data_IF_213098114879
#
_entry.id   IF_213098114879
#
_cell.length_a   1.000
_cell.length_b   1.000
_cell.length_c   1.000
_cell.angle_alpha   90.00
_cell.angle_beta   90.00
_cell.angle_gamma   90.00
#
_symmetry.space_group_name_H-M   'P 1'
#
loop_
_entity.id
_entity.type
_entity.pdbx_description
1 polymer ?
#
# COMPACT_ATOMS: atom_id res chain seq x y z
N UNK A 1 -34.66 21.05 -10.85
CA UNK A 1 -34.99 20.66 -9.74
C UNK A 1 -35.09 19.64 -9.67
N UNK A 2 -35.71 18.12 -10.20
CA UNK A 2 -35.73 16.56 -10.07
C UNK A 2 -34.38 16.38 -9.31
N UNK A 3 -32.97 16.75 -9.76
CA UNK A 3 -31.94 16.40 -9.41
C UNK A 3 -31.49 16.67 -7.98
N UNK A 4 -32.07 17.82 -7.58
CA UNK A 4 -31.81 18.15 -5.90
C UNK A 4 -32.27 17.33 -5.09
N UNK A 5 -33.98 17.14 -5.16
CA UNK A 5 -34.40 16.35 -4.57
C UNK A 5 -33.98 14.52 -4.58
N UNK A 6 -33.32 14.30 -5.85
CA UNK A 6 -32.80 13.00 -5.63
C UNK A 6 -31.50 12.90 -4.73
N UNK A 7 -30.65 13.78 -4.98
CA UNK A 7 -29.22 13.90 -4.34
C UNK A 7 -29.85 14.10 -3.07
N UNK A 8 -31.28 14.90 -2.45
CA UNK A 8 -31.65 15.04 -0.57
C UNK A 8 -31.88 13.64 -0.69
N UNK A 9 -32.47 12.82 -1.02
CA UNK A 9 -33.22 11.23 -1.06
C UNK A 9 -32.01 10.57 -0.78
N UNK A 10 -30.64 10.48 -1.59
CA UNK A 10 -29.53 9.33 -1.04
C UNK A 10 -28.90 9.80 0.07
N UNK A 11 -28.76 11.52 0.43
CA UNK A 11 -28.27 11.93 1.54
C UNK A 11 -28.82 11.48 3.04
N UNK A 12 -30.06 11.60 2.45
CA UNK A 12 -30.92 11.14 4.02
C UNK A 12 -30.96 9.99 4.02
N UNK A 13 -31.02 8.84 2.98
CA UNK A 13 -31.23 7.46 3.12
C UNK A 13 -29.51 6.89 3.66
N UNK A 14 -28.49 7.86 3.61
CA UNK A 14 -26.98 7.43 4.10
C UNK A 14 -27.09 8.21 5.23
N UNK A 15 -27.34 9.01 6.03
CA UNK A 15 -26.85 9.58 7.45
C UNK A 15 -28.41 9.01 7.99
N UNK A 16 -29.64 8.56 7.74
CA UNK A 16 -30.10 7.69 8.17
C UNK A 16 -29.95 6.14 8.91
N UNK A 17 -29.45 5.64 8.28
CA UNK A 17 -28.51 4.20 7.84
C UNK A 17 -27.98 4.40 9.01
N UNK A 18 -28.42 3.27 10.19
CA UNK A 18 -27.32 3.55 11.25
C UNK A 18 -26.15 2.90 11.09
N UNK A 19 -25.15 2.39 10.32
CA UNK A 19 -24.08 1.47 9.92
C UNK A 19 -22.97 2.03 9.17
N UNK A 20 -24.00 2.83 7.56
CA UNK A 20 -22.81 3.36 6.50
C UNK A 20 -22.62 4.47 7.99
N UNK A 21 -22.77 5.26 8.35
CA UNK A 21 -21.86 6.40 9.00
C UNK A 21 -20.69 6.50 9.63
N UNK A 22 -21.17 5.09 10.41
CA UNK A 22 -20.12 4.82 11.46
C UNK A 22 -19.29 4.23 10.62
N UNK A 23 -19.00 3.33 9.67
CA UNK A 23 -18.56 2.52 8.88
C UNK A 23 -17.70 3.91 8.39
N UNK A 24 -17.94 4.53 7.61
CA UNK A 24 -17.17 5.64 6.72
C UNK A 24 -16.33 6.41 7.27
N UNK A 25 -16.54 6.76 8.81
CA UNK A 25 -15.65 7.45 9.46
C UNK A 25 -14.89 6.16 10.90
N UNK A 26 -15.44 5.19 11.27
CA UNK A 26 -14.64 4.29 11.80
C UNK A 26 -13.45 3.73 11.10
N UNK A 27 -13.93 3.20 10.04
CA UNK A 27 -12.94 2.26 9.51
C UNK A 27 -11.82 2.91 8.57
N UNK A 28 -12.04 4.00 7.93
CA UNK A 28 -10.14 5.06 7.79
C UNK A 28 -9.80 5.14 8.92
N UNK A 29 -10.19 5.32 10.26
CA UNK A 29 -9.68 5.71 11.68
C UNK A 29 -8.59 4.57 11.96
N UNK A 30 -9.66 3.23 11.65
CA UNK A 30 -9.15 1.80 12.45
C UNK A 30 -7.63 2.02 11.52
N UNK A 31 -8.30 1.45 10.11
CA UNK A 31 -7.13 1.23 9.16
C UNK A 31 -5.99 2.40 9.25
N UNK A 32 -6.05 3.60 9.31
CA UNK A 32 -4.91 4.22 9.13
C UNK A 32 -3.97 4.66 10.60
N UNK A 33 -5.28 4.45 11.61
CA UNK A 33 -4.21 3.73 12.89
C UNK A 33 -3.30 2.78 13.20
N UNK A 34 -4.35 1.46 13.06
CA UNK A 34 -3.42 -0.09 13.19
C UNK A 34 -2.46 -0.49 12.10
N UNK A 35 -3.01 0.08 10.53
CA UNK A 35 -2.40 -0.67 9.60
C UNK A 35 -0.65 -0.30 9.78
N UNK A 36 -0.16 0.77 9.66
CA UNK A 36 1.24 1.40 9.32
C UNK A 36 2.11 0.70 10.74
N UNK A 37 1.65 0.38 11.75
CA UNK A 37 2.25 -0.26 12.48
C UNK A 37 2.14 -1.73 12.12
N UNK A 38 0.80 -2.33 12.19
CA UNK A 38 1.26 -3.62 12.08
C UNK A 38 1.70 -4.59 10.86
N UNK A 39 1.76 -3.44 9.79
CA UNK A 39 3.04 -3.72 8.24
C UNK A 39 3.93 -3.35 8.66
N UNK A 40 4.51 -3.07 9.39
CA UNK A 40 6.09 -2.42 9.18
C UNK A 40 6.96 -3.31 8.85
N UNK A 41 7.48 -2.80 7.82
CA UNK A 41 8.90 -3.95 7.07
C UNK A 41 10.18 -3.30 7.52
N UNK A 42 9.76 -2.56 8.66
CA UNK A 42 11.47 -2.25 9.23
C UNK A 42 11.85 -3.26 9.92
N UNK A 43 12.76 -3.70 9.62
CA UNK A 43 13.89 -4.54 10.53
C UNK A 43 14.76 -4.34 11.46
N UNK A 44 13.97 -3.79 12.44
CA UNK A 44 14.33 -4.04 14.27
C UNK A 44 14.66 -5.13 14.37
N UNK A 45 15.72 -5.35 15.43
CA UNK A 45 16.06 -6.70 16.10
C UNK A 45 16.36 -7.72 15.08
N UNK A 46 17.04 -7.94 14.01
CA UNK A 46 17.67 -8.62 13.12
C UNK A 46 18.85 -10.20 14.05
N UNK A 47 17.57 -10.73 14.88
CA UNK A 47 18.37 -11.94 15.92
C UNK A 47 19.46 -12.72 14.93
N UNK A 48 20.44 -12.76 15.63
CA UNK A 48 22.18 -12.80 15.35
C UNK A 48 22.83 -14.11 15.91
N UNK A 49 23.00 -15.21 15.61
CA UNK A 49 24.18 -16.42 16.41
C UNK A 49 25.31 -16.16 15.62
N UNK A 50 26.28 -15.91 16.38
CA UNK A 50 27.62 -15.79 16.14
C UNK A 50 28.84 -16.99 16.35
N UNK A 51 28.60 -17.71 15.53
CA UNK A 51 29.66 -18.89 15.71
C UNK A 51 31.43 -18.10 15.66
N UNK A 52 32.43 -18.15 17.04
CA UNK A 52 33.76 -17.45 16.83
C UNK A 52 34.69 -18.88 16.74
N UNK A 53 35.05 -19.24 16.14
CA UNK A 53 36.05 -20.44 15.24
C UNK A 53 37.60 -20.00 15.77
N UNK A 54 37.55 -18.59 16.08
CA UNK A 54 39.40 -17.92 15.50
C UNK A 54 39.43 -17.41 17.14
N UNK A 55 38.45 -16.70 18.13
CA UNK A 55 38.70 -16.14 19.19
C UNK A 55 39.89 -15.03 19.21
N UNK A 56 40.60 -14.45 18.53
CA UNK A 56 41.48 -13.06 18.52
C UNK A 56 40.50 -12.06 18.46
N UNK A 57 41.36 -11.12 19.13
CA UNK A 57 40.93 -9.47 19.39
C UNK A 57 39.99 -9.00 18.15
N UNK A 58 40.12 -9.15 17.15
CA UNK A 58 39.48 -8.73 16.21
C UNK A 58 38.20 -9.23 15.92
N UNK A 59 37.86 -10.73 15.88
CA UNK A 59 36.54 -11.60 16.10
C UNK A 59 35.69 -10.78 16.95
N UNK A 60 36.54 -10.50 18.57
CA UNK A 60 35.67 -9.65 19.12
C UNK A 60 35.12 -8.28 19.35
N UNK A 61 36.41 -8.09 18.29
CA UNK A 61 35.84 -6.45 18.18
C UNK A 61 34.59 -6.32 16.87
N UNK A 62 34.75 -7.37 15.59
CA UNK A 62 33.00 -7.87 15.47
C UNK A 62 31.71 -7.44 15.99
N UNK A 63 32.38 -8.70 16.45
CA UNK A 63 30.81 -9.24 17.32
C UNK A 63 30.64 -7.86 18.22
N UNK A 64 31.16 -7.38 18.75
CA UNK A 64 30.98 -5.89 19.49
C UNK A 64 30.20 -4.85 18.46
N UNK A 65 30.76 -4.58 17.23
CA UNK A 65 30.47 -3.90 16.29
C UNK A 65 29.01 -3.98 15.93
N UNK A 66 28.49 -6.10 15.84
CA UNK A 66 27.35 -6.36 14.91
C UNK A 66 26.35 -5.75 16.34
N UNK A 67 26.98 -6.03 17.47
CA UNK A 67 26.33 -5.66 19.08
C UNK A 67 25.42 -4.40 19.18
N UNK A 68 26.88 -3.85 18.99
CA UNK A 68 26.53 -2.48 18.94
C UNK A 68 25.65 -1.51 17.20
N UNK A 69 25.64 -2.43 16.48
CA UNK A 69 24.18 -1.90 15.26
C UNK A 69 23.28 -2.02 16.25
N UNK A 70 22.07 -1.26 15.67
CA UNK A 70 20.68 -0.52 15.93
C UNK A 70 19.99 -2.04 15.05
N UNK A 71 20.32 -2.90 14.18
CA UNK A 71 19.99 -3.53 13.65
C UNK A 71 20.24 -5.12 13.77
N UNK A 72 21.01 -5.37 14.69
CA UNK A 72 21.26 -7.00 14.84
C UNK A 72 20.89 -6.63 16.78
N UNK A 73 20.51 -7.87 16.99
CA UNK A 73 20.47 -8.19 18.30
C UNK A 73 20.97 -9.64 18.60
N UNK A 74 21.74 -9.76 19.17
CA UNK A 74 22.78 -11.28 19.54
C UNK A 74 22.08 -12.08 20.66
N UNK A 75 21.84 -13.10 19.85
CA UNK A 75 20.70 -14.24 20.67
C UNK A 75 21.70 -14.83 21.39
N UNK A 76 22.69 -15.62 20.31
CA UNK A 76 23.49 -17.10 21.19
C UNK A 76 25.06 -16.49 20.62
N UNK A 77 25.99 -17.49 21.06
CA UNK A 77 27.25 -17.67 20.94
C UNK A 77 27.30 -19.27 20.90
N UNK A 78 26.85 -19.66 20.10
CA UNK A 78 26.98 -21.50 19.81
C UNK A 78 28.39 -21.59 19.47
N UNK A 79 29.02 -22.30 20.10
CA UNK A 79 30.48 -23.17 19.89
C UNK A 79 30.10 -24.06 18.82
N UNK A 80 29.47 -24.73 17.86
CA UNK A 80 29.18 -25.52 16.70
C UNK A 80 28.16 -24.71 15.78
N UNK A 81 28.44 -25.40 14.53
CA UNK A 81 27.90 -24.82 13.30
C UNK A 81 25.95 -25.46 13.00
N UNK A 82 25.76 -27.03 14.01
CA UNK A 82 25.34 -27.68 14.07
C UNK A 82 24.43 -26.83 15.36
N UNK A 83 24.66 -26.40 15.85
CA UNK A 83 23.81 -25.82 17.09
C UNK A 83 23.41 -24.33 16.26
N UNK A 84 24.00 -23.54 15.87
CA UNK A 84 23.77 -22.35 14.93
C UNK A 84 22.87 -22.54 14.55
N UNK A 85 22.93 -23.46 13.72
CA UNK A 85 21.47 -24.13 12.47
C UNK A 85 20.11 -24.33 13.52
N UNK A 86 20.41 -25.23 14.63
CA UNK A 86 19.35 -25.65 15.26
C UNK A 86 18.79 -24.24 15.90
N UNK A 87 19.44 -23.31 16.52
CA UNK A 87 18.83 -21.65 16.84
C UNK A 87 17.74 -21.00 15.42
N UNK A 88 18.17 -21.37 14.15
CA UNK A 88 17.56 -21.05 13.25
C UNK A 88 16.59 -21.72 12.90
N UNK A 89 16.53 -23.25 13.32
CA UNK A 89 15.28 -23.82 13.06
C UNK A 89 14.09 -23.41 14.08
N UNK A 90 14.33 -23.70 15.05
CA UNK A 90 13.88 -23.33 16.15
C UNK A 90 13.37 -21.85 16.62
N UNK A 91 13.55 -21.18 15.24
CA UNK A 91 13.23 -19.57 15.36
C UNK A 91 13.20 -18.73 16.08
N UNK A 92 14.98 -19.12 17.28
CA UNK A 92 15.34 -17.83 17.96
C UNK A 92 16.14 -17.36 17.06
N UNK A 93 16.93 -17.56 16.29
CA UNK A 93 17.97 -17.05 15.66
C UNK A 93 17.35 -16.29 13.67
N UNK A 94 17.54 -15.61 13.04
CA UNK A 94 17.57 -15.11 11.85
C UNK A 94 18.61 -15.53 10.94
N UNK A 95 19.54 -15.17 11.26
CA UNK A 95 20.78 -15.17 10.95
C UNK A 95 22.29 -15.87 11.51
N UNK A 96 22.79 -16.31 11.44
CA UNK A 96 24.30 -17.28 11.87
C UNK A 96 25.51 -16.40 10.93
N UNK A 97 26.29 -16.16 12.03
CA UNK A 97 27.73 -15.64 11.25
C UNK A 97 28.87 -16.72 11.89
N UNK A 98 29.23 -17.12 11.06
CA UNK A 98 30.70 -18.17 11.12
C UNK A 98 31.69 -17.72 10.91
N UNK A 99 33.16 -17.01 11.53
CA UNK A 99 33.98 -16.41 11.66
C UNK A 99 34.87 -18.08 11.45
N UNK A 100 35.54 -18.25 10.66
CA UNK A 100 36.20 -19.00 10.79
C UNK A 100 37.76 -18.87 11.32
N UNK A 101 38.76 -20.17 11.54
CA UNK A 101 39.97 -20.28 12.06
C UNK A 101 41.02 -19.43 10.49
N UNK A 102 41.92 -18.68 11.64
CA UNK A 102 42.83 -17.92 11.00
C UNK A 102 41.93 -16.22 10.10
N UNK A 103 41.39 -16.05 10.46
CA UNK A 103 40.20 -14.62 10.14
C UNK A 103 41.50 -13.44 9.82
N UNK A 104 41.52 -13.21 11.34
CA UNK A 104 42.28 -12.18 11.87
C UNK A 104 43.84 -12.54 10.52
N UNK A 105 44.53 -13.26 10.73
CA UNK A 105 45.95 -13.34 9.49
C UNK A 105 45.40 -13.19 8.57
N UNK A 106 44.23 -13.48 7.50
CA UNK A 106 43.73 -13.39 6.29
C UNK A 106 43.62 -11.63 6.00
N UNK A 107 42.81 -11.06 7.28
CA UNK A 107 42.43 -9.56 7.17
C UNK A 107 43.86 -8.92 6.96
N UNK A 108 44.79 -8.96 7.95
CA UNK A 108 46.00 -8.68 8.03
C UNK A 108 46.67 -8.41 6.93
N UNK A 109 47.04 -9.64 6.57
CA UNK A 109 47.63 -9.85 5.22
C UNK A 109 47.19 -9.55 4.14
N UNK A 110 46.07 -8.28 4.41
CA UNK A 110 45.12 -7.88 3.05
C UNK A 110 44.71 -8.74 2.17
N UNK A 111 44.51 -10.46 2.09
CA UNK A 111 43.54 -11.13 1.55
C UNK A 111 42.38 -10.70 2.74
N UNK A 112 41.04 -11.09 1.09
CA UNK A 112 39.84 -11.60 1.39
C UNK A 112 39.44 -12.61 2.57
N UNK A 113 39.14 -11.86 3.89
CA UNK A 113 38.81 -12.46 4.71
C UNK A 113 37.26 -13.17 4.77
N UNK A 114 37.07 -14.30 4.11
CA UNK A 114 35.91 -14.96 3.69
C UNK A 114 35.35 -15.81 5.44
N UNK A 115 34.16 -15.44 5.86
CA UNK A 115 33.05 -15.24 6.71
C UNK A 115 31.93 -16.16 6.30
N UNK A 116 31.43 -17.48 6.73
CA UNK A 116 29.76 -17.85 6.13
C UNK A 116 29.16 -16.88 6.83
N UNK A 117 27.54 -16.65 5.86
CA UNK A 117 26.77 -16.34 6.42
C UNK A 117 25.73 -17.11 5.69
N UNK A 118 24.78 -17.52 7.01
CA UNK A 118 23.95 -18.96 6.66
C UNK A 118 22.24 -17.49 7.18
N UNK A 119 21.32 -17.52 6.37
CA UNK A 119 19.99 -16.73 6.48
C UNK A 119 18.91 -17.56 6.67
N UNK A 120 17.80 -17.52 7.71
CA UNK A 120 16.58 -17.86 7.34
C UNK A 120 15.78 -17.14 6.41
N UNK A 121 15.89 -18.05 5.15
CA UNK A 121 15.09 -17.45 3.78
C UNK A 121 13.79 -17.18 3.55
N UNK A 122 12.82 -18.07 4.60
CA UNK A 122 11.40 -18.24 5.41
C UNK A 122 11.24 -16.38 4.72
N UNK A 123 11.82 -15.48 5.43
CA UNK A 123 10.89 -13.69 5.57
C UNK A 123 12.44 -13.47 4.04
N UNK A 124 12.16 -13.60 2.56
CA UNK A 124 12.94 -13.08 2.00
C UNK A 124 13.33 -11.73 2.19
N UNK A 125 12.85 -10.76 2.18
CA UNK A 125 13.35 -9.18 2.86
C UNK A 125 13.79 -9.45 4.33
N UNK A 126 13.35 -9.84 5.16
CA UNK A 126 14.68 -9.69 6.28
C UNK A 126 16.24 -10.76 6.24
N UNK A 127 15.59 -11.60 5.50
CA UNK A 127 17.30 -12.14 4.42
C UNK A 127 18.14 -11.29 4.02
N UNK A 128 17.32 -10.54 2.67
CA UNK A 128 17.92 -9.52 1.60
C UNK A 128 18.58 -8.54 2.53
N UNK A 129 17.82 -8.12 3.51
CA UNK A 129 18.23 -6.42 4.02
C UNK A 129 19.33 -6.97 5.44
N UNK A 130 19.19 -8.12 5.84
CA UNK A 130 20.29 -8.50 7.06
C UNK A 130 21.29 -8.80 6.35
N UNK A 131 21.35 -9.54 5.43
CA UNK A 131 22.66 -9.80 4.34
C UNK A 131 23.51 -8.65 4.06
N UNK A 132 22.73 -7.39 3.55
CA UNK A 132 23.13 -6.08 2.96
C UNK A 132 23.79 -5.09 4.08
N UNK A 133 23.57 -5.41 5.77
CA UNK A 133 23.80 -4.81 6.63
C UNK A 133 25.17 -5.66 7.06
N UNK A 134 24.92 -6.84 7.40
CA UNK A 134 26.18 -7.52 7.78
C UNK A 134 27.14 -7.58 6.97
N UNK A 135 27.09 -7.65 5.73
CA UNK A 135 28.10 -7.00 4.67
C UNK A 135 28.84 -5.62 5.01
N UNK A 136 27.94 -4.91 4.79
CA UNK A 136 28.38 -3.32 5.53
C UNK A 136 29.61 -3.36 6.21
N UNK A 137 29.32 -4.11 7.79
CA UNK A 137 29.83 -4.45 8.97
C UNK A 137 31.06 -4.86 9.20
N UNK A 138 30.70 -6.12 7.44
CA UNK A 138 32.14 -6.91 7.47
C UNK A 138 33.08 -6.63 6.89
N UNK A 139 33.03 -5.90 5.46
CA UNK A 139 33.69 -4.99 4.64
C UNK A 139 33.99 -3.15 4.62
N UNK A 140 34.33 -3.15 5.78
CA UNK A 140 34.61 -1.43 6.06
C UNK A 140 35.48 -0.68 4.88
N UNK A 141 36.01 -1.42 4.20
CA UNK A 141 37.02 -1.11 3.49
C UNK A 141 36.52 -1.22 1.74
N UNK A 142 35.48 -1.64 1.72
CA UNK A 142 34.91 -1.16 0.16
C UNK A 142 34.74 -0.19 0.30
N UNK A 143 35.42 0.92 0.93
CA UNK A 143 35.67 2.01 0.37
C UNK A 143 35.52 2.84 -1.06
N UNK A 144 34.58 2.43 -2.14
CA UNK A 144 34.16 3.93 -2.45
C UNK A 144 33.81 5.01 -1.40
N UNK A 145 33.80 5.98 -1.22
CA UNK A 145 33.10 6.90 -0.38
C UNK A 145 32.00 7.20 -1.43
N UNK A 146 31.04 6.04 -1.17
CA UNK A 146 29.58 6.73 -2.69
C UNK A 146 28.88 7.35 -1.03
N UNK A 147 28.76 8.80 -0.59
CA UNK A 147 28.05 9.50 0.23
C UNK A 147 26.61 9.09 -0.26
N UNK A 148 25.84 7.93 0.17
CA UNK A 148 24.60 7.87 0.22
C UNK A 148 23.37 8.70 0.82
N UNK A 149 23.33 9.86 -0.23
CA UNK A 149 22.06 10.99 0.65
C UNK A 149 20.81 10.71 0.60
N UNK A 150 20.04 9.95 0.82
CA UNK A 150 18.47 9.79 1.02
C UNK A 150 17.67 10.83 0.89
N UNK A 151 16.87 10.67 0.16
CA UNK A 151 15.76 12.22 -0.26
C UNK A 151 14.93 11.97 -0.43
N UNK A 152 13.58 13.01 0.27
CA UNK A 152 12.00 12.57 0.53
C UNK A 152 11.83 11.32 1.59
N UNK A 153 12.34 10.28 2.12
CA UNK A 153 12.46 10.01 2.92
C UNK A 153 13.71 9.53 3.87
N UNK A 154 14.07 10.80 4.46
CA UNK A 154 15.24 10.42 5.52
C UNK A 154 15.92 9.51 6.63
N UNK A 155 14.86 8.95 7.09
CA UNK A 155 15.02 7.92 7.86
C UNK A 155 14.47 6.50 7.98
N UNK A 156 14.07 6.53 6.10
CA UNK A 156 13.45 5.26 5.30
C UNK A 156 12.41 4.59 6.37
N UNK A 157 11.64 5.43 7.09
CA UNK A 157 10.38 5.16 7.55
C UNK A 157 9.19 4.46 6.55
N UNK A 158 8.88 3.32 7.21
CA UNK A 158 8.01 2.52 6.10
C UNK A 158 6.59 3.14 6.31
N UNK A 159 6.19 3.99 7.76
CA UNK A 159 5.02 4.26 7.81
C UNK A 159 4.87 5.59 6.73
N UNK A 160 5.99 6.57 6.42
CA UNK A 160 6.18 7.55 5.46
C UNK A 160 5.71 7.17 3.84
N UNK A 161 6.35 6.00 3.77
CA UNK A 161 5.94 5.28 2.59
C UNK A 161 4.47 4.90 2.42
N UNK A 162 3.84 4.43 3.39
CA UNK A 162 2.51 3.51 3.53
C UNK A 162 1.33 4.60 3.65
N UNK A 163 1.60 5.64 4.26
CA UNK A 163 0.44 6.46 5.10
C UNK A 163 -0.50 7.14 3.31
N UNK A 164 0.27 7.49 2.66
CA UNK A 164 -0.51 7.84 1.32
C UNK A 164 -1.16 6.67 0.32
N UNK A 165 -0.69 5.49 0.22
CA UNK A 165 -0.77 4.15 -0.06
C UNK A 165 -2.21 3.57 0.55
N UNK A 166 -2.20 4.26 2.35
CA UNK A 166 -3.73 3.84 2.89
C UNK A 166 -4.71 4.98 2.56
N UNK A 167 -4.35 5.81 2.43
CA UNK A 167 -5.49 6.65 1.68
C UNK A 167 -5.96 6.36 0.67
N UNK A 168 -5.20 5.73 -0.03
CA UNK A 168 -5.51 5.81 -1.60
C UNK A 168 -6.56 4.09 -1.93
N UNK A 169 -5.83 3.55 -0.78
CA UNK A 169 -6.89 1.67 -0.58
C UNK A 169 -8.53 2.24 -0.22
N UNK A 170 -8.32 3.11 1.09
CA UNK A 170 -9.80 3.72 1.20
C UNK A 170 -11.07 4.62 0.18
N UNK A 171 -10.03 5.08 -0.30
CA UNK A 171 -11.39 5.74 -1.27
C UNK A 171 -11.02 4.58 -2.54
N UNK A 172 -10.77 3.57 -2.64
CA UNK A 172 -10.74 2.76 -3.58
C UNK A 172 -12.54 1.81 -3.30
N UNK A 173 -12.12 1.53 -1.27
CA UNK A 173 -13.33 0.98 -0.79
C UNK A 173 -14.69 1.70 -0.91
N UNK A 174 -14.20 2.80 -0.58
CA UNK A 174 -15.43 3.63 -0.20
C UNK A 174 -16.51 4.40 -1.25
N UNK A 175 -15.17 4.82 -2.38
CA UNK A 175 -15.73 5.21 -3.33
C UNK A 175 -16.03 4.35 -4.77
N UNK A 176 -15.68 3.31 -4.76
CA UNK A 176 -15.94 2.09 -5.69
C UNK A 176 -17.15 0.93 -4.89
N UNK A 177 -16.68 0.32 -4.28
CA UNK A 177 -17.25 -0.37 -3.55
C UNK A 177 -19.40 -0.23 -3.05
N UNK A 178 -19.05 1.13 -2.21
CA UNK A 178 -20.60 2.10 -1.65
C UNK A 178 -21.51 2.33 -2.61
N UNK A 179 -20.68 3.17 -3.68
CA UNK A 179 -21.75 3.14 -4.73
C UNK A 179 -22.29 1.82 -5.59
N UNK A 180 -21.91 0.80 -5.87
CA UNK A 180 -22.21 -0.42 -6.96
C UNK A 180 -23.18 -1.24 -5.54
N UNK A 181 -22.77 -1.37 -3.93
CA UNK A 181 -23.75 -1.86 -3.87
C UNK A 181 -25.10 -1.26 -3.12
N UNK A 182 -24.90 0.10 -3.17
CA UNK A 182 -26.56 1.32 -3.11
C UNK A 182 -27.03 0.81 -4.21
N UNK A 183 -26.38 0.55 -5.54
CA UNK A 183 -27.29 0.68 -7.19
C UNK A 183 -27.97 -0.41 -7.10
N UNK A 184 -27.38 -1.51 -6.89
CA UNK A 184 -27.76 -3.20 -6.62
C UNK A 184 -28.70 -3.27 -5.92
N UNK A 185 -28.71 -3.10 -4.33
CA UNK A 185 -29.61 -2.85 -3.22
C UNK A 185 -30.86 -2.13 -3.85
N UNK A 186 -31.05 -1.33 -4.69
CA UNK A 186 -32.25 -0.88 -5.37
C UNK A 186 -32.92 -1.24 -6.64
N UNK A 187 -31.83 -1.99 -7.08
CA UNK A 187 -32.36 -2.87 -8.09
C UNK A 187 -33.09 -4.30 -7.52
N UNK A 188 -32.30 -4.88 -6.44
CA UNK A 188 -33.17 -5.82 -5.93
C UNK A 188 -34.17 -5.54 -4.79
N UNK A 189 -34.37 -4.45 -4.48
CA UNK A 189 -35.79 -4.12 -3.95
C UNK A 189 -36.97 -3.44 -4.61
N UNK A 190 -36.36 -3.29 -6.19
CA UNK A 190 -37.61 -3.23 -7.23
C UNK A 190 -37.69 -1.54 -7.34
N UNK A 191 -36.84 -1.04 -6.34
CA UNK A 191 -37.09 0.51 -7.35
C UNK A 191 -36.70 1.40 -7.87
N UNK A 192 -35.94 0.50 -8.53
CA UNK A 192 -35.55 0.84 -10.05
C UNK A 192 -36.17 0.94 -10.86
N UNK A 193 -37.40 0.13 -10.65
CA UNK A 193 -38.65 -0.09 -11.71
C UNK A 193 -39.23 1.33 -11.34
N UNK A 194 -39.46 1.50 -10.44
CA UNK A 194 -40.53 2.71 -10.03
C UNK A 194 -40.04 3.92 -11.08
N UNK A 195 -38.46 3.99 -10.77
CA UNK A 195 -37.41 5.35 -11.42
C UNK A 195 -37.92 4.94 -12.75
N UNK A 196 -37.69 4.03 -13.01
CA UNK A 196 -37.92 3.71 -15.02
C UNK A 196 -39.51 4.70 -15.48
N UNK A 197 -40.49 4.83 -15.17
CA UNK A 197 -41.56 5.20 -15.15
C UNK A 197 -41.79 6.06 -15.51
N UNK A 198 -40.72 6.81 -14.32
CA UNK A 198 -40.80 8.52 -14.48
C UNK A 198 -39.98 9.08 -15.37
N UNK A 199 -40.11 9.94 -16.06
CA UNK A 199 -39.33 11.06 -16.64
C UNK A 199 -38.26 11.85 -16.61
N UNK A 200 -37.54 11.30 -14.95
CA UNK A 200 -35.71 11.20 -15.03
C UNK A 200 -34.89 10.65 -16.13
N UNK A 201 -34.11 11.60 -16.50
CA UNK A 201 -32.88 10.98 -17.33
C UNK A 201 -32.19 9.75 -16.39
N UNK A 202 -31.52 8.96 -17.44
CA UNK A 202 -30.40 8.08 -16.79
C UNK A 202 -29.64 8.70 -16.35
N UNK A 203 -28.87 10.02 -16.38
CA UNK A 203 -27.40 10.79 -16.57
C UNK A 203 -27.89 11.26 -14.95
N UNK A 204 -29.18 11.73 -15.16
CA UNK A 204 -29.36 12.61 -13.47
C UNK A 204 -29.96 11.79 -12.75
N UNK A 205 -30.29 10.28 -13.10
CA UNK A 205 -30.48 9.21 -12.13
C UNK A 205 -29.49 8.86 -11.06
N UNK A 206 -28.26 8.25 -12.51
CA UNK A 206 -26.73 7.81 -12.23
C UNK A 206 -25.96 9.20 -11.29
N UNK A 207 -25.82 10.07 -11.82
CA UNK A 207 -25.16 11.25 -11.08
C UNK A 207 -25.97 11.53 -9.68
N UNK A 208 -26.77 11.41 -9.60
CA UNK A 208 -27.32 11.87 -7.86
C UNK A 208 -27.31 10.73 -7.37
N UNK A 209 -26.94 9.44 -7.26
CA UNK A 209 -26.42 8.64 -6.63
C UNK A 209 -24.77 8.33 -6.42
N UNK A 210 -24.05 8.62 -7.38
CA UNK A 210 -22.90 8.85 -7.25
C UNK A 210 -22.36 10.11 -6.46
N UNK A 211 -22.66 11.35 -6.91
CA UNK A 211 -22.52 12.67 -6.09
C UNK A 211 -22.16 12.34 -4.28
N UNK A 212 -22.92 11.72 -3.40
CA UNK A 212 -23.19 12.01 -2.03
C UNK A 212 -21.57 10.88 -1.58
N UNK A 213 -21.32 9.72 -2.83
CA UNK A 213 -20.23 9.13 -2.38
C UNK A 213 -18.97 9.67 -2.93
N UNK A 214 -18.68 10.75 -4.25
CA UNK A 214 -17.92 11.85 -4.40
C UNK A 214 -17.34 12.52 -3.47
N UNK A 215 -18.49 12.84 -2.61
CA UNK A 215 -17.96 14.15 -1.47
C UNK A 215 -17.92 13.08 -0.06
N UNK A 216 -18.38 11.76 -0.09
CA UNK A 216 -17.85 11.09 1.22
C UNK A 216 -16.41 10.55 0.90
N UNK A 217 -15.71 10.66 -0.10
CA UNK A 217 -14.14 9.85 -0.79
C UNK A 217 -13.66 11.37 -0.20
N UNK A 218 -13.97 12.70 -0.61
CA UNK A 218 -12.99 14.13 -0.04
C UNK A 218 -13.18 14.06 1.26
N UNK A 219 -14.21 13.77 2.09
CA UNK A 219 -14.55 14.05 3.39
C UNK A 219 -13.20 13.32 4.27
N UNK A 220 -13.04 11.70 3.53
CA UNK A 220 -12.68 10.64 4.31
C UNK A 220 -11.23 11.02 4.12
N UNK A 221 -10.95 11.72 2.84
CA UNK A 221 -9.39 11.94 2.44
C UNK A 221 -8.62 12.90 3.52
N UNK A 222 -9.62 13.88 3.30
CA UNK A 222 -9.44 15.15 4.37
C UNK A 222 -9.56 14.39 5.83
N UNK A 223 -9.90 13.56 6.36
CA UNK A 223 -9.52 12.98 7.88
C UNK A 223 -8.77 12.01 7.57
N UNK A 224 -7.95 11.47 6.90
CA UNK A 224 -7.18 10.74 6.63
C UNK A 224 -5.39 11.78 6.54
N UNK A 225 -5.71 12.60 6.07
CA UNK A 225 -4.81 13.52 5.93
C UNK A 225 -4.92 14.60 7.13
N UNK A 226 -5.54 14.72 7.89
CA UNK A 226 -5.67 15.21 9.15
C UNK A 226 -4.73 14.27 10.31
N UNK A 227 -5.56 12.82 10.23
CA UNK A 227 -4.60 11.76 11.20
C UNK A 227 -3.21 11.33 10.58
N UNK A 228 -2.84 11.86 9.74
CA UNK A 228 -1.52 11.30 8.78
C UNK A 228 -0.89 12.77 9.65
N UNK A 229 -1.76 14.17 9.83
CA UNK A 229 -0.79 14.88 10.22
C UNK A 229 -0.67 14.41 11.79
N UNK A 230 -1.88 14.61 12.42
CA UNK A 230 -1.96 14.30 14.19
C UNK A 230 -1.39 13.09 14.55
N UNK A 231 -1.25 12.25 14.01
CA UNK A 231 -0.83 10.55 14.07
C UNK A 231 1.15 10.59 13.91
N UNK A 232 1.33 10.75 12.64
CA UNK A 232 2.55 10.47 11.76
C UNK A 232 2.94 12.14 11.83
N UNK A 233 2.88 12.89 12.31
CA UNK A 233 3.86 14.50 11.41
C UNK A 233 3.91 14.54 10.58
N UNK A 234 2.79 13.90 9.59
CA UNK A 234 2.96 13.74 7.64
C UNK A 234 2.02 14.38 7.35
N UNK A 235 2.62 15.75 6.76
CA UNK A 235 1.91 16.77 6.17
C UNK A 235 2.34 16.24 4.29
N UNK A 236 1.58 16.74 3.20
CA UNK A 236 1.88 16.63 2.02
C UNK A 236 2.63 17.63 1.50
N UNK A 237 3.73 17.33 1.04
CA UNK A 237 4.79 18.35 1.08
C UNK A 237 4.71 19.03 -0.66
N UNK A 238 4.08 18.46 -1.22
CA UNK A 238 3.34 19.10 -2.64
C UNK A 238 1.58 20.10 -2.06
N UNK A 239 1.13 20.57 -3.59
CA UNK A 239 0.01 21.47 -3.02
C UNK A 239 -1.54 20.36 -3.18
N UNK A 240 -2.05 20.97 -2.21
CA UNK A 240 -3.02 20.21 -1.98
C UNK A 240 -4.05 20.18 -3.04
N UNK A 241 -4.15 21.22 -3.35
CA UNK A 241 -5.16 21.43 -4.94
C UNK A 241 -4.63 20.34 -5.88
N UNK A 242 -3.60 20.21 -5.97
CA UNK A 242 -3.08 18.54 -7.02
C UNK A 242 -3.35 17.10 -6.38
N UNK A 243 -3.49 17.23 -5.11
CA UNK A 243 -4.10 16.14 -4.35
C UNK A 243 -5.54 15.69 -4.50
N UNK A 244 -6.31 17.39 -4.59
CA UNK A 244 -7.73 17.05 -4.62
C UNK A 244 -8.23 16.72 -6.25
N UNK A 245 -7.42 17.33 -7.19
CA UNK A 245 -7.30 17.40 -8.73
C UNK A 245 -7.39 16.03 -9.36
N UNK A 246 -6.08 15.29 -8.80
CA UNK A 246 -5.96 13.52 -8.66
C UNK A 246 -6.71 12.58 -8.07
N UNK A 247 -7.26 13.02 -7.01
CA UNK A 247 -8.21 12.88 -6.01
C UNK A 247 -9.69 12.52 -6.90
N UNK A 248 -10.34 13.77 -7.63
CA UNK A 248 -11.51 13.64 -7.92
C UNK A 248 -11.61 12.80 -9.18
N UNK A 249 -10.48 12.62 -9.81
CA UNK A 249 -10.62 11.31 -11.11
C UNK A 249 -10.66 10.24 -10.77
N UNK A 250 -9.60 10.20 -9.71
CA UNK A 250 -9.57 8.69 -9.12
C UNK A 250 -10.78 8.40 -8.65
N UNK A 251 -11.83 8.84 -8.06
CA UNK A 251 -13.42 8.46 -7.60
C UNK A 251 -14.32 8.62 -8.61
N UNK A 252 -14.32 9.61 -9.69
CA UNK A 252 -14.79 9.50 -11.30
C UNK A 252 -14.41 7.70 -11.63
N UNK A 253 -12.74 7.47 -11.70
CA UNK A 253 -13.04 5.70 -12.24
C UNK A 253 -13.31 5.18 -11.20
N UNK A 254 -13.67 4.46 -9.90
CA UNK A 254 -13.72 4.13 -9.07
C UNK A 254 -15.07 3.70 -9.22
N UNK A 255 -15.65 5.03 -8.82
CA UNK A 255 -17.67 5.11 -9.60
C UNK A 255 -18.10 4.46 -10.66
N UNK A 256 -16.72 4.96 -11.30
CA UNK A 256 -17.40 4.62 -12.83
C UNK A 256 -17.68 2.57 -12.90
N UNK A 257 -16.42 2.26 -12.58
CA UNK A 257 -15.80 0.39 -12.32
C UNK A 257 -17.37 0.55 -11.56
N UNK A 258 -17.61 0.86 -10.11
CA UNK A 258 -19.02 0.57 -9.27
C UNK A 258 -20.28 0.52 -9.96
N UNK A 259 -20.26 1.38 -11.09
CA UNK A 259 -21.42 1.29 -11.83
C UNK A 259 -21.28 -0.14 -13.10
N UNK A 260 -20.38 -0.36 -13.40
CA UNK A 260 -19.83 -1.33 -14.62
C UNK A 260 -20.64 -2.49 -13.88
N UNK A 261 -19.63 -2.71 -12.58
CA UNK A 261 -20.24 -3.90 -11.61
C UNK A 261 -21.96 -4.27 -11.40
N UNK A 262 -22.51 -2.99 -10.92
CA UNK A 262 -24.08 -2.86 -10.56
C UNK A 262 -24.83 -3.14 -11.51
N UNK A 263 -24.08 -2.73 -12.86
CA UNK A 263 -25.17 -3.14 -13.98
C UNK A 263 -25.50 -4.81 -14.11
N UNK A 264 -24.31 -5.43 -14.71
CA UNK A 264 -23.87 -6.67 -14.55
C UNK A 264 -24.57 -7.69 -13.09
N UNK A 265 -24.43 -7.25 -12.27
CA UNK A 265 -24.90 -7.97 -11.08
C UNK A 265 -26.62 -7.81 -10.39
N UNK A 266 -27.42 -8.95 -10.07
CA UNK A 266 -28.61 -9.09 -10.08
C UNK A 266 -29.18 -9.06 -8.78
N UNK A 267 -27.56 -9.89 -7.35
CA UNK A 267 -28.05 -9.31 -5.95
C UNK A 267 -26.74 -8.42 -5.92
N UNK A 268 -27.33 -7.70 -4.15
CA UNK A 268 -25.89 -7.07 -3.71
C UNK A 268 -25.12 -8.27 -3.46
N UNK A 269 -25.04 -9.37 -2.81
CA UNK A 269 -24.23 -10.71 -2.64
C UNK A 269 -23.42 -10.97 -3.59
N UNK A 270 -23.96 -10.59 -5.24
CA UNK A 270 -22.84 -10.72 -6.13
C UNK A 270 -22.36 -9.55 -6.40
N UNK A 271 -22.73 -8.77 -6.47
CA UNK A 271 -22.13 -7.13 -6.36
C UNK A 271 -20.94 -7.32 -5.65
N UNK A 272 -21.29 -7.73 -4.58
CA UNK A 272 -20.27 -7.58 -2.84
C UNK A 272 -18.87 -8.39 -3.23
N UNK A 273 -19.25 -9.84 -3.64
CA UNK A 273 -17.76 -10.85 -4.33
C UNK A 273 -17.24 -10.13 -5.37
N UNK A 274 -17.84 -9.74 -6.45
CA UNK A 274 -17.20 -9.33 -7.37
C UNK A 274 -16.02 -8.04 -7.18
N UNK A 275 -17.31 -7.09 -6.92
CA UNK A 275 -16.23 -5.83 -6.12
C UNK A 275 -15.09 -6.04 -5.19
N UNK A 276 -15.18 -6.94 -4.28
CA UNK A 276 -14.50 -7.68 -3.56
C UNK A 276 -12.99 -8.08 -4.35
N UNK A 277 -13.26 -9.35 -5.21
CA UNK A 277 -12.26 -9.68 -5.72
C UNK A 277 -11.55 -9.13 -6.52
N UNK A 278 -11.93 -7.48 -7.84
CA UNK A 278 -11.66 -7.03 -8.30
C UNK A 278 -10.69 -6.33 -7.11
N UNK A 279 -11.05 -5.39 -6.30
CA UNK A 279 -10.56 -4.67 -5.29
C UNK A 279 -9.08 -5.46 -4.72
N UNK A 280 -9.38 -6.85 -3.89
CA UNK A 280 -8.05 -7.41 -3.99
C UNK A 280 -7.14 -7.18 -5.11
N UNK A 281 -7.41 -7.78 -6.41
CA UNK A 281 -6.57 -7.56 -7.45
C UNK A 281 -5.71 -6.30 -7.36
N UNK A 282 -6.85 -5.53 -7.45
CA UNK A 282 -5.74 -3.92 -7.25
C UNK A 282 -5.28 -3.43 -6.08
N UNK A 283 -5.14 -3.67 -4.98
CA UNK A 283 -4.53 -4.11 -4.09
C UNK A 283 -3.35 -4.39 -4.12
N UNK A 284 -3.46 -5.75 -4.54
CA UNK A 284 -1.80 -6.34 -4.58
C UNK A 284 -1.36 -5.95 -5.51
N UNK A 285 -1.93 -5.63 -7.01
CA UNK A 285 -0.84 -5.11 -8.20
C UNK A 285 -0.91 -3.77 -7.85
N UNK A 286 -0.99 -3.02 -6.99
CA UNK A 286 -1.11 -1.59 -6.93
C UNK A 286 0.21 -1.20 -6.48
N UNK A 287 1.52 -2.06 -6.27
CA UNK A 287 2.46 -1.22 -5.95
C UNK A 287 2.38 -0.50 -3.99
N UNK A 288 1.43 -1.32 -3.76
CA UNK A 288 1.31 -0.93 -2.04
C UNK A 288 2.02 -1.57 -1.40
N UNK A 289 2.56 -2.82 -1.14
CA UNK A 289 2.82 -4.15 -0.21
C UNK A 289 4.18 -4.02 -0.89
N UNK A 290 4.45 -4.59 -2.85
CA UNK A 290 5.54 -5.09 -3.18
C UNK A 290 5.79 -3.85 -4.16
N UNK A 291 6.75 -3.81 -4.48
CA UNK A 291 7.42 -2.69 -5.62
C UNK A 291 6.88 -3.25 -7.16
N UNK A 292 6.37 -2.55 -7.96
CA UNK A 292 5.89 -2.82 -9.33
C UNK A 292 7.61 -3.62 -10.01
N UNK A 293 8.31 -2.78 -9.97
CA UNK A 293 9.40 -3.25 -9.87
C UNK A 293 10.23 -4.88 -10.07
N UNK A 294 9.99 -5.36 -8.45
CA UNK A 294 9.84 -6.55 -8.26
C UNK A 294 9.26 -7.41 -8.83
N UNK A 295 8.11 -7.10 -9.48
CA UNK A 295 7.20 -8.09 -9.55
C UNK A 295 7.73 -8.95 -11.02
N UNK A 296 7.00 -10.04 -11.45
CA UNK A 296 7.61 -10.98 -12.80
C UNK A 296 6.63 -10.22 -13.94
N UNK A 297 7.83 -10.22 -14.85
CA UNK A 297 7.31 -8.84 -16.23
C UNK A 297 5.67 -9.29 -16.55
N UNK A 298 5.41 -10.58 -16.49
CA UNK A 298 4.09 -10.88 -17.00
C UNK A 298 2.81 -10.26 -16.35
N UNK A 299 3.25 -9.88 -14.48
CA UNK A 299 2.46 -9.38 -13.81
C UNK A 299 2.41 -7.93 -13.89
N UNK A 300 3.51 -6.98 -14.17
CA UNK A 300 4.12 -6.18 -14.31
C UNK A 300 3.21 -5.68 -15.96
N UNK A 301 3.14 -6.28 -16.41
CA UNK A 301 2.02 -5.48 -17.70
C UNK A 301 0.71 -5.71 -17.44
N UNK A 302 0.22 -6.63 -16.89
CA UNK A 302 -1.13 -6.60 -15.89
C UNK A 302 -1.43 -5.34 -15.17
N UNK A 303 -0.48 -4.69 -14.45
CA UNK A 303 -0.68 -4.05 -13.42
C UNK A 303 -1.37 -2.30 -14.43
N UNK A 304 -0.80 -2.75 -15.58
CA UNK A 304 -1.32 -1.04 -16.43
C UNK A 304 -2.50 -1.24 -16.46
N UNK A 305 -3.09 -2.05 -16.62
CA UNK A 305 -4.76 -2.00 -16.34
C UNK A 305 -5.25 -1.88 -15.44
N UNK A 306 -4.67 -1.35 -14.29
CA UNK A 306 -4.90 -1.47 -12.98
C UNK A 306 -5.03 0.45 -12.67
N UNK A 307 -6.53 1.29 -12.26
CA UNK A 307 -6.36 2.10 -12.58
C UNK A 307 -5.52 2.70 -10.75
N UNK A 308 -5.48 1.71 -10.31
CA UNK A 308 -5.15 2.16 -8.29
C UNK A 308 -3.64 2.01 -8.46
N UNK A 309 -2.99 1.96 -9.36
CA UNK A 309 -1.29 1.83 -9.74
C UNK A 309 -0.80 3.29 -10.28
N UNK A 310 -1.95 4.02 -10.78
CA UNK A 310 -1.73 5.55 -11.20
C UNK A 310 -2.14 6.34 -10.02
N UNK A 311 -3.39 6.35 -9.31
CA UNK A 311 -3.09 6.91 -8.43
C UNK A 311 -2.34 7.04 -7.10
N UNK A 312 -2.05 6.08 -6.79
CA UNK A 312 -0.92 5.33 -5.86
C UNK A 312 0.51 6.11 -5.95
N UNK A 313 1.08 6.24 -7.14
CA UNK A 313 2.21 6.56 -7.63
C UNK A 313 1.97 7.98 -7.75
N UNK A 314 0.74 8.79 -7.87
CA UNK A 314 0.31 9.93 -8.11
C UNK A 314 0.43 11.03 -6.47
N UNK A 315 -0.07 9.98 -5.81
CA UNK A 315 -0.23 10.05 -4.08
C UNK A 315 1.26 10.36 -3.63
N UNK A 316 1.65 9.26 -4.22
CA UNK A 316 3.51 9.46 -3.26
C UNK A 316 4.11 10.96 -3.90
N UNK A 317 4.20 10.64 -5.38
CA UNK A 317 4.83 11.92 -5.63
C UNK A 317 4.36 12.92 -5.10
N UNK A 318 2.96 13.58 -5.10
CA UNK A 318 2.85 14.81 -4.68
C UNK A 318 3.12 14.71 -3.10
N UNK A 319 2.33 13.97 -2.36
CA UNK A 319 2.27 13.49 -1.24
C UNK A 319 4.01 13.76 -0.88
N UNK A 320 4.97 12.85 -0.74
CA UNK A 320 6.15 12.62 -0.34
C UNK A 320 7.45 13.57 -0.98
N UNK A 321 7.30 13.71 -2.41
CA UNK A 321 7.78 14.34 -3.01
C UNK A 321 7.85 15.73 -3.74
N UNK A 322 6.67 16.36 -3.25
CA UNK A 322 6.36 17.80 -3.91
C UNK A 322 5.93 17.67 -5.01
N UNK A 323 5.61 17.08 -5.66
CA UNK A 323 5.70 16.86 -7.39
C UNK A 323 4.31 17.75 -8.01
N UNK A 324 4.60 18.86 -8.66
CA UNK A 324 3.33 19.37 -9.21
C UNK A 324 2.95 19.07 -10.16
N UNK A 325 1.66 19.76 -10.79
CA UNK A 325 0.68 18.60 -11.76
C UNK A 325 1.12 18.63 -13.43
N UNK A 326 2.69 19.40 -13.43
CA UNK A 326 2.95 18.97 -14.50
C UNK A 326 3.86 17.43 -14.46
N UNK A 327 4.45 17.46 -13.58
CA UNK A 327 4.99 15.95 -13.09
C UNK A 327 4.04 14.80 -12.90
N UNK A 328 2.47 14.99 -13.02
CA UNK A 328 1.58 13.49 -12.65
C UNK A 328 0.59 13.58 -14.08
N UNK A 329 1.01 14.58 -15.04
CA UNK A 329 0.06 14.87 -16.24
C UNK A 329 -0.37 13.50 -16.92
N UNK A 330 0.70 12.41 -17.19
CA UNK A 330 1.16 11.45 -17.65
C UNK A 330 -0.01 10.41 -16.86
N UNK A 331 0.07 10.20 -15.88
CA UNK A 331 -0.86 9.52 -14.87
C UNK A 331 -2.19 10.13 -14.71
N UNK A 332 -3.03 11.27 -14.84
CA UNK A 332 -4.05 12.03 -14.98
C UNK A 332 -4.49 11.66 -15.98
N UNK A 333 -3.99 11.75 -17.55
CA UNK A 333 -4.18 11.58 -18.79
C UNK A 333 -4.88 9.54 -18.69
N UNK A 334 -3.76 9.23 -18.48
CA UNK A 334 -4.31 7.51 -17.74
C UNK A 334 -6.06 7.77 -17.56
N UNK A 335 -6.03 8.05 -15.76
CA UNK A 335 -6.94 8.07 -15.40
C UNK A 335 -7.94 8.64 -15.66
N UNK A 336 -7.85 9.53 -16.48
CA UNK A 336 -8.94 10.41 -17.67
C UNK A 336 -9.43 9.98 -18.37
N UNK A 337 -8.94 9.09 -19.44
CA UNK A 337 -9.01 7.58 -20.24
C UNK A 337 -10.11 6.57 -19.68
N UNK A 338 -9.19 5.97 -18.11
CA UNK A 338 -10.34 5.14 -17.81
C UNK A 338 -11.68 5.40 -17.16
N UNK A 339 -11.76 6.76 -16.53
CA UNK A 339 -13.30 7.21 -16.21
C UNK A 339 -13.80 7.17 -17.69
N UNK A 340 -13.42 7.50 -18.77
CA UNK A 340 -14.38 7.82 -19.95
C UNK A 340 -14.77 6.56 -20.89
N UNK A 341 -13.68 5.57 -20.49
CA UNK A 341 -14.30 4.26 -20.77
C UNK A 341 -15.18 3.66 -20.25
N UNK A 342 -15.05 4.09 -18.32
CA UNK A 342 -15.76 3.05 -17.59
C UNK A 342 -17.39 3.71 -17.81
N UNK A 343 -17.34 5.19 -17.98
CA UNK A 343 -18.68 5.77 -17.71
C UNK A 343 -19.21 5.30 -19.11
N UNK A 344 -18.38 5.38 -20.46
CA UNK A 344 -19.10 5.06 -21.63
C UNK A 344 -19.71 3.39 -21.85
N UNK A 345 -18.95 2.90 -21.25
CA UNK A 345 -19.64 1.18 -20.86
C UNK A 345 -20.29 1.22 -19.83
N UNK A 346 -20.51 1.98 -18.50
CA UNK A 346 -21.73 1.97 -17.39
C UNK A 346 -22.53 2.33 -18.65
N UNK A 347 -22.99 3.65 -19.47
CA UNK A 347 -24.56 3.98 -20.05
C UNK A 347 -24.31 2.77 -20.95
N UNK A 348 -23.89 2.59 -21.80
CA UNK A 348 -24.04 1.26 -22.67
C UNK A 348 -25.03 0.09 -22.17
N UNK A 349 -24.26 -0.40 -21.22
CA UNK A 349 -24.57 -1.79 -20.55
C UNK A 349 -26.07 -1.63 -19.52
N UNK A 350 -26.22 -0.01 -19.50
CA UNK A 350 -27.34 0.16 -18.76
C UNK A 350 -28.84 0.00 -19.48
N UNK A 351 -29.12 -1.42 -19.81
CA UNK A 351 -30.36 -1.44 -20.41
C UNK A 351 -31.67 -1.48 -19.44
N UNK A 352 -32.64 -0.39 -20.09
CA UNK A 352 -33.96 -0.76 -19.58
C UNK A 352 -34.34 -1.83 -19.64
N UNK A 353 -34.82 -2.36 -18.69
CA UNK A 353 -35.86 -4.06 -18.66
C UNK A 353 -37.14 -3.31 -18.89
N UNK A 354 -37.72 -3.72 -20.61
CA UNK A 354 -38.71 -3.36 -20.85
C UNK A 354 -39.54 -4.22 -20.39
#
# INVERSE_FOLDING_TARGET
MILRYLIEKEFKQLIRNSFLPRLILIFPCMIMLVMPWAATLEIEDLRIAIIDNDHPPSSLRLTHRIESSPYFKLVALPDTYHKAVECIERNQADMLLEIPKGFEKEQVNGRPASALVAINAVNGTKGGLGNTYLQQILNPQSTSVTSIRYRFNLHLDYKTFMVPALMTMLLVMLCGFLPALNVVGEKEAGTIEQINVTPVSRFTFTLSKLLPYWLIGFIVLNLCMLLAWAVYGLTPVGSIFTIYLATLIFVLVMSGLGLVISNYSSTMQQAMFVMWFCMLIFILMSGLFTPISSMPDWAQYITYINPLRYFMEMMRMVYLKGSGIGDIVQQLCVLSCFATILYGWAIHSYRKQQ
#
